data_IF_016612218575
#
_entry.id   IF_016612218575
#
_cell.length_a   1.000
_cell.length_b   1.000
_cell.length_c   1.000
_cell.angle_alpha   90.00
_cell.angle_beta   90.00
_cell.angle_gamma   90.00
#
_symmetry.space_group_name_H-M   'P 1'
#
loop_
_entity.id
_entity.type
_entity.pdbx_description
1 polymer ?
#
# COMPACT_ATOMS: atom_id res chain seq x y z
N UNK A 1 14.11 24.39 14.90
CA UNK A 1 14.16 22.81 14.55
C UNK A 1 12.34 22.11 14.25
N UNK A 2 12.07 22.52 15.47
CA UNK A 2 10.55 22.19 15.70
C UNK A 2 9.56 22.63 14.57
N UNK A 3 9.74 23.83 14.13
CA UNK A 3 8.87 24.63 12.83
C UNK A 3 9.22 23.45 11.48
N UNK A 4 9.85 23.11 11.43
CA UNK A 4 10.39 22.30 9.72
C UNK A 4 9.70 20.98 10.44
N UNK A 5 10.34 20.46 11.17
CA UNK A 5 9.51 19.13 11.66
C UNK A 5 7.61 19.03 11.60
N UNK A 6 7.64 19.73 12.11
CA UNK A 6 5.79 20.13 11.99
C UNK A 6 5.10 20.13 11.08
N UNK A 7 5.90 20.79 10.02
CA UNK A 7 5.13 21.10 8.75
C UNK A 7 5.52 19.59 7.75
N UNK A 8 6.90 19.10 8.15
CA UNK A 8 7.13 17.67 7.02
C UNK A 8 5.82 16.62 7.70
N UNK A 9 5.76 16.69 9.40
CA UNK A 9 4.75 15.73 9.89
C UNK A 9 3.43 16.19 9.07
N UNK A 10 2.97 17.15 9.04
CA UNK A 10 1.30 18.07 8.67
C UNK A 10 1.08 17.50 7.06
N UNK A 11 2.83 17.65 6.22
CA UNK A 11 2.92 16.78 4.75
C UNK A 11 2.72 15.52 4.97
N UNK A 12 3.32 14.76 5.79
CA UNK A 12 3.07 13.07 5.97
C UNK A 12 1.22 13.09 6.11
N UNK A 13 0.89 13.26 7.33
CA UNK A 13 -0.46 13.35 7.50
C UNK A 13 -1.63 13.25 6.62
N UNK A 14 -1.51 14.20 5.56
CA UNK A 14 -2.28 15.08 4.33
C UNK A 14 -2.19 13.95 3.26
N UNK A 15 -0.79 13.32 3.04
CA UNK A 15 0.04 12.20 2.46
C UNK A 15 -0.74 10.79 2.23
N UNK A 16 -1.00 10.39 3.76
CA UNK A 16 -1.28 9.53 4.04
C UNK A 16 -2.95 9.67 3.88
N UNK A 17 -3.46 10.70 4.70
CA UNK A 17 -5.17 10.29 3.57
C UNK A 17 -5.11 10.50 2.53
N UNK A 18 -4.91 11.12 1.69
CA UNK A 18 -4.88 11.24 0.12
C UNK A 18 -4.64 9.77 -0.39
N UNK A 19 -3.51 9.10 0.00
CA UNK A 19 -3.79 7.51 -0.22
C UNK A 19 -4.40 6.77 0.12
N UNK A 20 -5.14 6.64 1.25
CA UNK A 20 -6.27 6.21 1.68
C UNK A 20 -7.43 6.27 0.46
N UNK A 21 -8.08 7.47 0.60
CA UNK A 21 -8.97 8.20 -0.04
C UNK A 21 -9.24 7.90 -1.33
N UNK A 22 -7.96 7.89 -2.38
CA UNK A 22 -7.62 7.13 -3.40
C UNK A 22 -8.02 5.71 -3.38
N UNK A 23 -7.70 4.90 -2.70
CA UNK A 23 -8.05 3.61 -2.57
C UNK A 23 -9.25 3.12 -2.39
N UNK A 24 -10.03 4.31 -1.25
CA UNK A 24 -11.56 3.95 -1.29
C UNK A 24 -12.28 4.78 -2.35
N UNK A 25 -11.87 5.53 -2.99
CA UNK A 25 -12.75 6.24 -4.30
C UNK A 25 -12.61 4.89 -5.25
N UNK A 26 -11.64 3.90 -5.79
CA UNK A 26 -11.30 2.85 -6.40
C UNK A 26 -12.26 1.80 -6.03
N UNK A 27 -12.20 1.27 -4.90
CA UNK A 27 -12.96 0.50 -4.15
C UNK A 27 -14.50 0.61 -4.89
N UNK A 28 -15.10 2.02 -4.13
CA UNK A 28 -16.23 2.59 -4.30
C UNK A 28 -16.66 2.62 -6.10
N UNK A 29 -15.67 2.75 -6.29
CA UNK A 29 -15.70 3.00 -8.30
C UNK A 29 -16.05 1.51 -8.72
N UNK A 30 -15.25 0.72 -8.39
CA UNK A 30 -15.63 -0.68 -8.80
C UNK A 30 -16.75 -1.17 -8.34
N UNK A 31 -17.41 -1.33 -7.22
CA UNK A 31 -18.66 -1.60 -6.63
C UNK A 31 -19.62 -0.97 -7.15
N UNK A 32 -19.37 0.11 -7.71
CA UNK A 32 -20.76 1.59 -8.50
C UNK A 32 -20.75 0.85 -9.87
N UNK A 33 -20.11 0.80 -10.51
CA UNK A 33 -19.90 0.07 -11.97
C UNK A 33 -20.23 -1.35 -12.01
N UNK A 34 -20.11 -1.78 -10.70
CA UNK A 34 -19.82 -3.52 -10.93
C UNK A 34 -19.29 -3.98 -12.00
N UNK A 35 -18.14 -3.39 -12.32
CA UNK A 35 -16.73 -3.48 -13.48
C UNK A 35 -15.73 -3.04 -12.74
N UNK A 36 -14.81 -4.04 -13.19
CA UNK A 36 -13.33 -4.00 -13.31
C UNK A 36 -12.67 -3.36 -14.55
N UNK A 37 -13.45 -2.96 -15.60
CA UNK A 37 -12.86 -3.14 -17.17
C UNK A 37 -11.52 -1.75 -17.07
N UNK A 38 -11.00 -1.60 -17.94
CA UNK A 38 -9.84 -0.83 -17.43
C UNK A 38 -8.68 -1.02 -16.38
N UNK A 39 -8.85 -1.80 -15.57
CA UNK A 39 -7.84 -1.86 -14.07
C UNK A 39 -6.86 -3.50 -14.33
N UNK A 40 -5.72 -2.93 -14.35
CA UNK A 40 -5.12 -3.92 -14.27
C UNK A 40 -4.96 -4.82 -12.83
N UNK A 41 -5.14 -5.92 -12.91
CA UNK A 41 -4.98 -6.70 -11.62
C UNK A 41 -3.83 -7.32 -11.23
N UNK A 42 -2.70 -7.38 -12.59
CA UNK A 42 -1.25 -7.74 -12.02
C UNK A 42 -0.65 -6.07 -11.28
N UNK A 43 -1.00 -5.02 -11.39
CA UNK A 43 -0.73 -3.52 -10.92
C UNK A 43 -1.19 -3.66 -9.37
N UNK A 44 -2.86 -3.82 -9.15
CA UNK A 44 -3.21 -4.25 -7.47
C UNK A 44 -2.49 -5.43 -7.19
N UNK A 45 -2.38 -6.07 -7.29
CA UNK A 45 -1.73 -7.36 -6.86
C UNK A 45 -0.39 -7.03 -6.04
N UNK A 46 0.73 -6.57 -7.27
CA UNK A 46 1.88 -6.03 -6.98
C UNK A 46 2.09 -4.73 -5.90
N UNK A 47 0.78 -3.58 -5.73
CA UNK A 47 0.67 -3.31 -4.37
C UNK A 47 0.07 -3.74 -3.52
N UNK A 48 -0.32 -4.81 -3.45
CA UNK A 48 -0.73 -6.00 -2.24
C UNK A 48 0.19 -6.92 -1.70
N UNK A 49 1.51 -6.59 -2.56
CA UNK A 49 2.77 -7.18 -2.20
C UNK A 49 3.67 -6.63 -1.84
N UNK A 50 3.75 -5.48 -2.00
CA UNK A 50 4.72 -3.68 -1.29
C UNK A 50 4.02 -3.74 -0.45
N UNK A 51 2.66 -3.74 0.25
CA UNK A 51 2.46 -3.07 1.23
C UNK A 51 2.17 -4.44 2.17
N UNK A 52 2.03 -5.64 2.05
CA UNK A 52 2.76 -6.70 2.87
C UNK A 52 4.20 -6.56 3.21
N UNK A 53 4.86 -6.43 2.05
CA UNK A 53 6.59 -6.69 2.47
C UNK A 53 7.04 -5.61 3.27
N UNK A 54 6.15 -4.24 2.74
CA UNK A 54 6.60 -2.71 3.86
C UNK A 54 6.57 -3.19 5.35
N UNK A 55 5.11 -3.41 5.43
CA UNK A 55 4.32 -3.39 7.14
C UNK A 55 4.32 -4.77 7.72
N UNK A 56 5.10 -5.97 7.11
CA UNK A 56 5.14 -6.79 7.98
C UNK A 56 5.88 -6.95 9.32
N UNK A 57 6.31 -5.48 9.75
CA UNK A 57 6.70 -4.95 10.76
C UNK A 57 5.73 -4.84 11.58
N UNK A 58 4.77 -5.24 11.39
CA UNK A 58 3.28 -4.68 11.81
C UNK A 58 2.87 -5.40 13.26
N UNK A 59 3.61 -6.81 13.37
CA UNK A 59 4.08 -7.92 14.65
C UNK A 59 4.44 -7.47 15.50
N UNK A 60 5.91 -6.63 15.31
CA UNK A 60 6.73 -5.58 16.31
C UNK A 60 5.97 -4.67 16.85
N UNK A 61 4.57 -5.16 17.16
CA UNK A 61 4.28 -3.33 18.00
C UNK A 61 4.32 -3.37 19.33
N UNK A 62 4.79 -2.26 19.69
CA UNK A 62 4.72 -1.82 20.96
C UNK A 62 3.86 -0.82 21.57
N UNK A 63 3.21 -1.21 22.30
CA UNK A 63 1.89 0.11 22.75
C UNK A 63 2.71 1.19 23.68
N UNK A 64 3.35 2.25 23.75
CA UNK A 64 4.07 2.97 24.19
C UNK A 64 3.43 4.39 23.74
N UNK A 65 3.38 4.60 22.81
CA UNK A 65 2.35 6.13 22.86
C UNK A 65 1.63 5.80 21.60
N UNK A 66 0.91 6.95 21.82
CA UNK A 66 -1.19 7.49 20.61
C UNK A 66 -0.42 7.69 19.02
N UNK A 67 0.82 8.04 18.73
CA UNK A 67 1.38 8.08 17.72
C UNK A 67 1.86 6.98 17.06
N UNK A 68 1.47 5.55 17.67
CA UNK A 68 2.60 4.49 17.18
C UNK A 68 0.96 3.54 17.25
N UNK A 69 -0.05 3.44 18.11
CA UNK A 69 -1.56 3.16 17.72
C UNK A 69 -1.71 3.86 16.05
N UNK A 70 -1.81 4.96 15.97
CA UNK A 70 -2.38 5.61 14.63
C UNK A 70 -1.47 5.11 13.50
N UNK A 71 -0.23 4.70 13.45
CA UNK A 71 0.29 4.13 12.56
C UNK A 71 0.16 2.58 12.60
N UNK A 72 -0.34 1.97 13.46
CA UNK A 72 -0.65 0.47 13.59
C UNK A 72 -1.96 0.33 12.55
N UNK A 73 -2.99 1.34 13.15
CA UNK A 73 -4.41 1.65 12.65
C UNK A 73 -4.45 1.93 10.83
N UNK A 74 -3.48 2.69 10.17
CA UNK A 74 -2.98 3.13 9.34
C UNK A 74 -2.30 1.67 8.57
N UNK A 75 -1.60 1.16 9.04
CA UNK A 75 -0.76 0.42 8.37
C UNK A 75 -2.07 -1.39 8.41
N UNK A 76 -2.67 -1.36 8.58
CA UNK A 76 -3.78 -2.52 8.38
C UNK A 76 -4.97 -2.00 7.58
N UNK A 77 -5.48 -0.58 7.66
CA UNK A 77 -5.95 0.15 6.84
C UNK A 77 -5.51 -0.32 5.36
N UNK A 78 -3.87 0.19 5.02
CA UNK A 78 -3.57 0.26 3.80
C UNK A 78 -3.68 -1.20 3.28
N UNK A 79 -3.13 -2.28 4.27
CA UNK A 79 -3.54 -3.47 3.38
C UNK A 79 -5.14 -4.18 2.93
N UNK A 80 -5.77 -3.96 4.19
CA UNK A 80 -7.26 -4.16 4.23
C UNK A 80 -8.04 -3.45 2.59
N UNK A 81 -7.80 -1.92 2.63
CA UNK A 81 -8.18 -1.74 1.41
C UNK A 81 -7.31 -2.19 -0.14
N UNK A 82 -6.51 -2.43 0.13
CA UNK A 82 -5.35 -3.27 -1.00
C UNK A 82 -6.35 -4.69 -1.62
N UNK A 83 -6.23 -5.34 -0.41
CA UNK A 83 -7.32 -6.50 -0.94
C UNK A 83 -7.77 -6.81 -0.78
N UNK A 84 -9.32 -5.76 -0.26
CA UNK A 84 -10.33 -5.79 -1.15
C UNK A 84 -10.33 -5.70 -1.95
N UNK A 85 -9.59 -4.47 -2.95
CA UNK A 85 -9.76 -4.09 -4.31
C UNK A 85 -9.46 -5.40 -5.17
N UNK A 86 -8.27 -6.20 -4.79
CA UNK A 86 -7.65 -7.77 -5.31
C UNK A 86 -9.00 -8.33 -5.00
N UNK A 87 -9.72 -8.59 -4.00
CA UNK A 87 -10.68 -9.62 -3.78
C UNK A 87 -12.11 -9.31 -4.82
N UNK A 88 -12.48 -7.69 -5.11
CA UNK A 88 -13.22 -7.45 -5.79
C UNK A 88 -12.74 -7.60 -7.23
N UNK A 89 -11.64 -7.25 -7.50
CA UNK A 89 -11.35 -8.05 -9.05
C UNK A 89 -11.18 -9.43 -9.64
N UNK A 90 -10.27 -9.96 -8.33
CA UNK A 90 -9.94 -11.60 -8.74
C UNK A 90 -11.65 -12.34 -8.45
N UNK A 91 -12.30 -11.96 -7.65
CA UNK A 91 -12.89 -12.77 -7.23
C UNK A 91 -14.81 -12.22 -7.49
N UNK A 92 -15.31 -11.42 -7.31
CA UNK A 92 -16.22 -10.78 -7.68
C UNK A 92 -16.45 -10.28 -9.16
N UNK A 93 -15.45 -9.63 -10.00
CA UNK A 93 -16.23 -9.13 -11.08
C UNK A 93 -15.10 -9.46 -12.05
N UNK A 94 -14.60 -10.84 -12.02
CA UNK A 94 -13.61 -11.22 -12.58
C UNK A 94 -14.23 -11.30 -14.27
N UNK A 95 -15.03 -11.82 -14.36
CA UNK A 95 -15.91 -11.83 -15.62
C UNK A 95 -15.89 -10.54 -16.27
N UNK A 96 -15.72 -9.24 -16.21
CA UNK A 96 -15.52 -7.53 -16.82
C UNK A 96 -13.98 -7.70 -16.57
N UNK A 97 -12.93 -8.28 -16.13
CA UNK A 97 -11.34 -8.17 -16.56
C UNK A 97 -10.85 -8.90 -17.59
N UNK A 98 -10.35 -7.47 -17.70
CA UNK A 98 -9.79 -8.11 -19.37
C UNK A 98 -8.11 -8.66 -19.44
N UNK A 99 -8.29 -9.49 -19.21
CA UNK A 99 -6.80 -10.75 -19.21
C UNK A 99 -5.97 -10.04 -20.80
N UNK A 100 -6.23 -9.93 -21.61
CA UNK A 100 -6.10 -9.76 -23.07
C UNK A 100 -5.20 -8.45 -23.36
N UNK A 101 -5.54 -7.18 -22.42
CA UNK A 101 -5.35 -5.82 -21.97
C UNK A 101 -3.78 -5.92 -21.19
N UNK A 102 -3.94 -6.90 -20.20
CA UNK A 102 -3.08 -6.77 -19.23
C UNK A 102 -2.03 -8.00 -19.60
N UNK A 103 -1.15 -7.24 -20.39
CA UNK A 103 -0.42 -8.30 -21.24
C UNK A 103 1.70 -8.32 -20.09
N UNK A 104 1.25 -7.48 -19.23
CA UNK A 104 2.59 -6.65 -19.11
C UNK A 104 3.44 -8.33 -18.03
N UNK A 105 4.50 -8.73 -17.57
CA UNK A 105 5.20 -9.67 -17.48
C UNK A 105 5.58 -9.06 -16.05
N UNK A 106 5.05 -9.72 -14.83
CA UNK A 106 5.78 -8.87 -13.53
C UNK A 106 6.74 -9.24 -13.17
N UNK A 107 7.41 -10.61 -13.62
CA UNK A 107 8.78 -10.80 -13.48
C UNK A 107 9.77 -9.79 -13.53
N UNK A 108 9.78 -8.56 -14.83
CA UNK A 108 10.51 -7.55 -15.08
C UNK A 108 10.31 -6.03 -14.30
N UNK A 109 9.44 -6.18 -13.12
CA UNK A 109 9.40 -6.09 -11.63
C UNK A 109 10.13 -6.43 -10.82
N UNK A 110 9.74 -6.97 -10.94
CA UNK A 110 10.27 -8.52 -9.16
C UNK A 110 11.45 -8.42 -9.18
N UNK A 111 12.21 -8.91 -10.36
CA UNK A 111 13.46 -9.04 -10.79
C UNK A 111 14.76 -8.12 -10.42
N UNK A 112 14.29 -7.35 -10.84
CA UNK A 112 14.76 -6.48 -10.75
C UNK A 112 15.38 -5.38 -9.59
N UNK A 113 13.71 -5.04 -8.96
CA UNK A 113 13.64 -5.00 -7.15
C UNK A 113 14.06 -5.40 -6.36
N UNK A 114 14.40 -6.89 -6.57
CA UNK A 114 15.04 -7.48 -5.66
C UNK A 114 16.23 -7.60 -5.58
N UNK A 115 17.12 -7.49 -6.82
CA UNK A 115 18.44 -7.24 -7.03
C UNK A 115 18.71 -5.84 -6.23
N UNK A 116 18.14 -4.84 -6.92
CA UNK A 116 18.41 -3.57 -6.57
C UNK A 116 18.06 -3.25 -4.37
N UNK A 117 17.46 -4.04 -4.21
CA UNK A 117 16.65 -4.41 -2.42
C UNK A 117 18.12 -4.82 -1.77
N UNK A 118 18.69 -5.99 -2.26
CA UNK A 118 19.93 -6.58 -1.85
C UNK A 118 21.68 -5.60 -2.20
N UNK A 119 21.75 -5.51 -3.02
CA UNK A 119 22.54 -3.96 -3.11
C UNK A 119 22.99 -3.00 -2.25
N UNK A 120 21.19 -2.11 -2.06
CA UNK A 120 20.95 -1.51 -1.61
C UNK A 120 20.40 -1.37 -0.35
N UNK A 121 20.82 -2.30 0.22
CA UNK A 121 20.00 -1.72 1.97
C UNK A 121 20.65 -1.23 2.65
N UNK A 122 20.82 0.08 3.09
CA UNK A 122 20.73 0.57 4.13
C UNK A 122 20.43 0.64 5.32
N UNK A 123 20.75 -0.06 6.20
CA UNK A 123 20.54 0.16 7.91
C UNK A 123 19.20 0.98 7.83
N UNK A 124 18.14 0.75 7.49
CA UNK A 124 17.12 1.15 8.22
C UNK A 124 16.66 1.28 9.68
N UNK A 125 16.97 2.09 10.04
CA UNK A 125 15.95 2.07 11.38
C UNK A 125 14.82 2.35 11.41
N UNK A 126 14.25 1.40 12.15
CA UNK A 126 12.75 1.14 12.49
C UNK A 126 12.13 2.43 12.27
N UNK A 127 10.74 1.82 11.94
CA UNK A 127 9.79 3.36 11.87
C UNK A 127 9.39 3.84 13.44
N UNK A 128 9.82 3.26 14.35
CA UNK A 128 9.69 3.47 15.58
C UNK A 128 10.82 4.25 15.85
N UNK A 129 12.26 4.61 15.45
CA UNK A 129 13.71 4.63 15.54
C UNK A 129 13.79 6.29 15.11
N UNK A 130 12.52 6.83 14.02
CA UNK A 130 12.63 8.02 13.77
C UNK A 130 11.95 8.76 15.30
N UNK A 131 13.05 9.10 16.02
CA UNK A 131 12.46 9.36 17.71
C UNK A 131 11.80 11.03 17.78
N UNK A 132 11.19 10.92 18.34
CA UNK A 132 10.68 12.07 19.34
C UNK A 132 11.30 12.48 20.72
#
# INVERSE_FOLDING_TARGET
MSTIENIANSFRFIGDFFHISSKVILAHKIEKTKSCSGLSFKTQFLYFVVFVSRYFDVFEFKYVKFMSLYNFILKISFIAFQSAIVYLIRLRYYASYDKKSDTFKISHLIIPSLVLSLFLKSKSVGFYDWGL
#
